data_IF_991941302269
#
_entry.id   IF_991941302269
#
_cell.length_a   1.000
_cell.length_b   1.000
_cell.length_c   1.000
_cell.angle_alpha   90.00
_cell.angle_beta   90.00
_cell.angle_gamma   90.00
#
_symmetry.space_group_name_H-M   'P 1'
#
loop_
_entity.id
_entity.type
_entity.pdbx_description
1 polymer ?
#
# COMPACT_ATOMS: atom_id res chain seq x y z
N UNK A 1 -0.07 12.96 -65.92
CA UNK A 1 0.02 14.04 -65.00
C UNK A 1 -0.78 13.34 -63.86
N UNK A 2 -0.60 12.47 -62.98
CA UNK A 2 -0.91 12.55 -61.49
C UNK A 2 -0.50 13.10 -60.60
N UNK A 3 -1.44 13.39 -59.82
CA UNK A 3 -1.10 14.00 -59.19
C UNK A 3 -0.49 12.87 -57.39
N UNK A 4 0.97 12.67 -56.82
CA UNK A 4 0.92 11.67 -55.78
C UNK A 4 0.27 12.32 -54.28
N UNK A 5 -0.02 11.40 -54.02
CA UNK A 5 -0.79 12.09 -52.46
C UNK A 5 0.70 11.62 -51.13
N UNK A 6 0.33 13.09 -50.81
CA UNK A 6 1.59 12.55 -49.65
C UNK A 6 0.65 12.45 -48.33
N UNK A 7 0.90 11.23 -48.18
CA UNK A 7 1.04 10.49 -46.72
C UNK A 7 1.94 10.58 -46.15
N UNK A 8 1.88 11.64 -45.46
CA UNK A 8 2.73 12.21 -44.17
C UNK A 8 1.68 11.66 -42.87
N UNK A 9 1.86 10.57 -42.62
CA UNK A 9 1.10 9.60 -41.32
C UNK A 9 1.78 10.19 -40.04
N UNK A 10 1.10 11.01 -39.53
CA UNK A 10 1.52 11.48 -37.84
C UNK A 10 1.54 10.28 -37.15
N UNK A 11 2.82 9.73 -36.98
CA UNK A 11 3.39 9.20 -35.62
C UNK A 11 3.31 9.69 -34.34
N UNK A 12 1.88 9.88 -34.05
CA UNK A 12 2.38 10.62 -32.76
C UNK A 12 3.03 9.45 -31.67
N UNK A 13 4.25 9.75 -31.42
CA UNK A 13 4.71 8.89 -29.87
C UNK A 13 3.65 8.46 -28.96
N UNK A 14 2.85 7.58 -28.99
CA UNK A 14 2.22 7.06 -28.40
C UNK A 14 3.42 6.65 -26.60
N UNK A 15 3.84 7.96 -26.02
CA UNK A 15 4.55 7.51 -24.67
C UNK A 15 4.06 6.25 -23.95
N UNK A 16 4.74 4.88 -23.84
CA UNK A 16 3.93 4.03 -23.22
C UNK A 16 3.17 4.45 -21.99
N UNK A 17 1.84 4.50 -21.81
CA UNK A 17 1.57 4.41 -20.68
C UNK A 17 2.25 3.91 -19.44
N UNK A 18 2.34 4.72 -18.35
CA UNK A 18 2.86 4.49 -17.36
C UNK A 18 2.04 3.57 -16.58
N UNK A 19 2.53 2.17 -16.09
CA UNK A 19 1.29 1.05 -15.55
C UNK A 19 1.70 1.20 -13.80
N UNK A 20 2.16 1.91 -13.07
CA UNK A 20 1.93 2.41 -12.18
C UNK A 20 2.72 3.87 -11.94
N UNK A 21 1.64 4.97 -11.85
CA UNK A 21 2.04 6.45 -11.66
C UNK A 21 2.39 6.42 -10.38
N UNK A 22 3.69 7.98 -9.77
CA UNK A 22 3.65 8.21 -8.56
C UNK A 22 3.69 9.89 -8.77
N UNK A 23 2.81 10.64 -7.83
CA UNK A 23 2.92 12.37 -8.11
C UNK A 23 2.96 12.38 -6.38
N UNK A 24 3.33 13.56 -6.15
CA UNK A 24 3.72 14.18 -4.46
C UNK A 24 3.13 15.77 -4.46
N UNK A 25 1.96 15.73 -3.74
CA UNK A 25 1.10 17.31 -3.74
C UNK A 25 0.66 17.00 -2.42
N UNK A 26 0.87 18.24 -2.10
CA UNK A 26 1.15 18.42 -0.40
C UNK A 26 1.57 17.63 0.45
N UNK A 27 2.97 17.71 0.59
CA UNK A 27 3.53 16.54 0.96
C UNK A 27 2.72 14.88 1.29
N UNK A 28 2.09 14.21 0.06
CA UNK A 28 1.11 13.18 0.53
C UNK A 28 1.77 12.65 -1.29
N UNK A 29 2.55 11.32 -0.90
CA UNK A 29 2.48 11.04 -1.99
C UNK A 29 1.04 9.77 -2.74
N UNK A 30 0.77 10.20 -3.94
CA UNK A 30 -0.29 8.98 -4.66
C UNK A 30 0.59 8.26 -5.38
N UNK A 31 -0.02 6.91 -5.26
CA UNK A 31 0.80 5.72 -5.95
C UNK A 31 -0.57 5.23 -6.86
N UNK A 32 -0.58 5.06 -7.85
CA UNK A 32 -1.86 4.92 -8.66
C UNK A 32 -1.01 3.88 -9.66
N UNK A 33 -2.22 2.64 -9.33
CA UNK A 33 -1.87 1.45 -10.27
C UNK A 33 -2.75 1.46 -11.69
N UNK A 34 -2.18 1.90 -12.68
CA UNK A 34 -2.57 2.28 -14.07
C UNK A 34 -2.56 1.17 -15.01
N UNK A 35 -3.47 0.51 -15.03
CA UNK A 35 -3.91 -0.47 -15.88
C UNK A 35 -5.34 -0.60 -16.07
N UNK A 36 -6.11 0.24 -16.06
CA UNK A 36 -7.56 0.55 -16.31
C UNK A 36 -8.42 -0.85 -17.10
N UNK A 37 -7.46 -0.96 -18.63
CA UNK A 37 -8.05 -1.69 -19.62
C UNK A 37 -7.52 -3.51 -18.99
N UNK A 38 -7.10 -3.78 -18.38
CA UNK A 38 -6.83 -4.74 -17.66
C UNK A 38 -6.58 -5.03 -15.69
N UNK A 39 -8.13 -3.89 -15.56
CA UNK A 39 -8.40 -3.85 -14.22
C UNK A 39 -7.29 -3.94 -13.25
N UNK A 40 -6.27 -3.12 -13.63
CA UNK A 40 -4.94 -3.41 -12.76
C UNK A 40 -4.48 -4.26 -12.54
N UNK A 41 -4.79 -5.86 -13.32
CA UNK A 41 -3.80 -6.51 -13.03
C UNK A 41 -2.39 -6.90 -12.97
N UNK A 42 -1.70 -7.67 -12.42
CA UNK A 42 0.05 -7.11 -11.94
C UNK A 42 0.58 -7.90 -13.06
N UNK A 43 0.92 -7.36 -13.49
CA UNK A 43 2.33 -7.65 -14.65
C UNK A 43 3.57 -7.80 -13.92
N UNK A 44 4.69 -8.43 -14.49
CA UNK A 44 5.97 -8.09 -14.31
C UNK A 44 6.23 -6.58 -13.87
N UNK A 45 5.99 -5.94 -14.67
CA UNK A 45 6.96 -4.26 -14.62
C UNK A 45 6.06 -3.59 -13.22
N UNK A 46 4.60 -3.78 -13.45
CA UNK A 46 3.98 -3.08 -11.71
C UNK A 46 4.97 -4.00 -11.01
N UNK A 47 4.71 -5.53 -10.25
CA UNK A 47 5.89 -5.20 -9.78
C UNK A 47 7.00 -5.02 -9.30
N UNK A 48 7.49 -4.86 -10.54
CA UNK A 48 9.14 -3.89 -10.48
C UNK A 48 8.74 -2.40 -10.00
N UNK A 49 7.84 -2.04 -10.21
CA UNK A 49 7.74 -0.63 -10.07
C UNK A 49 7.34 -0.20 -8.78
N UNK A 50 6.13 -0.73 -8.21
CA UNK A 50 5.58 -0.59 -6.52
C UNK A 50 7.10 -0.75 -6.36
N UNK A 51 7.44 -2.15 -6.28
CA UNK A 51 9.13 -2.12 -4.95
C UNK A 51 9.80 -1.09 -5.42
N UNK A 52 10.21 -0.72 -6.72
CA UNK A 52 10.80 1.11 -6.50
C UNK A 52 10.47 1.82 -5.53
N UNK A 53 8.93 2.31 -6.10
CA UNK A 53 8.42 3.52 -5.66
C UNK A 53 8.26 3.00 -4.12
N UNK A 54 8.12 1.91 -3.51
CA UNK A 54 8.37 1.64 -2.14
C UNK A 54 9.29 2.27 -1.71
N UNK A 55 10.28 1.84 -2.31
CA UNK A 55 11.72 2.09 -2.02
C UNK A 55 12.55 3.66 -1.90
N UNK A 56 12.13 4.39 -2.90
CA UNK A 56 12.15 5.56 -3.40
C UNK A 56 11.67 6.42 -2.05
N UNK A 57 10.12 6.09 -1.61
CA UNK A 57 9.16 6.76 -0.87
C UNK A 57 9.84 6.24 1.09
N UNK A 58 10.18 5.48 0.80
CA UNK A 58 10.81 4.95 2.39
C UNK A 58 12.61 6.12 2.48
N UNK A 59 12.85 6.29 1.31
CA UNK A 59 13.84 7.48 1.79
C UNK A 59 13.51 9.03 1.97
N UNK A 60 12.38 9.39 0.97
CA UNK A 60 11.56 10.36 1.10
C UNK A 60 11.21 11.14 2.74
N UNK A 61 12.27 11.92 3.19
CA UNK A 61 11.80 12.76 4.30
C UNK A 61 10.81 13.75 4.33
N UNK A 62 10.56 14.25 3.58
CA UNK A 62 9.37 15.48 3.25
C UNK A 62 7.94 14.63 3.40
N UNK A 63 7.96 13.50 2.43
CA UNK A 63 6.62 12.34 2.35
C UNK A 63 5.71 12.47 3.94
N UNK A 64 4.62 13.14 3.70
CA UNK A 64 4.30 13.03 5.38
C UNK A 64 3.05 11.46 5.44
N UNK A 65 2.57 11.42 4.30
CA UNK A 65 1.58 10.04 4.22
C UNK A 65 1.19 9.15 2.34
N UNK A 66 0.89 8.16 2.21
CA UNK A 66 1.46 7.74 1.03
C UNK A 66 -0.43 7.15 0.88
N UNK A 67 -0.92 7.50 -0.14
CA UNK A 67 -2.25 6.94 -0.62
C UNK A 67 -1.79 5.91 -1.97
N UNK A 68 -2.30 4.62 -2.09
CA UNK A 68 -2.34 3.79 -3.06
C UNK A 68 -3.61 3.36 -3.28
N UNK A 69 -4.08 3.53 -4.90
CA UNK A 69 -5.27 3.85 -5.22
C UNK A 69 -4.86 2.82 -6.68
N UNK A 70 -6.43 2.27 -7.45
CA UNK A 70 -6.58 2.21 -8.75
C UNK A 70 -6.83 2.65 -9.65
N UNK A 71 -6.75 2.96 -11.03
CA UNK A 71 -7.04 4.26 -12.11
C UNK A 71 -8.18 3.25 -12.72
N UNK A 72 -9.40 4.15 -13.12
CA UNK A 72 -10.73 3.26 -13.44
C UNK A 72 -11.62 2.75 -12.61
N UNK A 73 -12.09 1.28 -13.08
CA UNK A 73 -13.47 0.73 -12.14
C UNK A 73 -12.84 -0.32 -10.86
N UNK A 74 -11.82 -0.48 -10.87
CA UNK A 74 -10.95 -1.43 -10.00
C UNK A 74 -9.86 -1.10 -9.06
N UNK A 75 -9.61 -1.45 -7.92
CA UNK A 75 -8.64 -1.07 -7.19
C UNK A 75 -7.86 -1.95 -8.27
N UNK A 76 -7.81 -3.61 -7.82
CA UNK A 76 -6.40 -4.54 -9.15
C UNK A 76 -7.46 -5.55 -8.02
N UNK A 77 -7.68 -6.85 -9.77
CA UNK A 77 -7.85 -7.57 -9.99
C UNK A 77 -7.12 -8.72 -9.63
N UNK A 78 -5.90 -8.66 -9.54
CA UNK A 78 -4.91 -10.00 -8.81
C UNK A 78 -3.84 -9.86 -10.32
N UNK A 79 -3.36 -10.82 -10.39
CA UNK A 79 -2.28 -11.35 -10.65
C UNK A 79 -2.83 -11.26 -12.38
N UNK A 80 -2.11 -10.74 -13.21
CA UNK A 80 -2.46 -10.91 -14.53
C UNK A 80 -1.49 -12.60 -15.24
N UNK A 81 -2.21 -13.47 -15.09
CA UNK A 81 -1.88 -14.94 -14.72
C UNK A 81 -1.61 -15.27 -16.26
N UNK A 82 -2.05 -14.60 -17.32
CA UNK A 82 -1.87 -15.09 -18.51
C UNK A 82 -0.27 -14.10 -19.13
N UNK A 83 0.27 -13.37 -18.03
CA UNK A 83 1.39 -12.36 -18.27
C UNK A 83 2.96 -13.10 -17.88
N UNK A 84 2.19 -13.77 -16.89
CA UNK A 84 2.91 -14.56 -16.00
C UNK A 84 3.45 -15.55 -16.27
N UNK A 85 2.77 -16.74 -16.93
CA UNK A 85 2.47 -18.06 -17.64
C UNK A 85 3.57 -18.15 -18.73
N UNK A 86 3.54 -16.61 -19.33
CA UNK A 86 4.48 -16.43 -20.85
C UNK A 86 5.75 -17.02 -20.46
N UNK A 87 6.34 -16.90 -19.46
CA UNK A 87 7.97 -16.57 -19.48
C UNK A 87 8.16 -17.17 -18.02
N UNK A 88 8.24 -19.06 -18.24
CA UNK A 88 8.44 -19.69 -16.82
C UNK A 88 9.74 -19.06 -16.04
N UNK A 89 10.93 -17.79 -16.18
CA UNK A 89 11.74 -17.46 -15.37
C UNK A 89 11.00 -16.04 -14.82
N UNK A 90 9.79 -15.48 -15.20
CA UNK A 90 9.35 -14.59 -14.48
C UNK A 90 8.93 -15.02 -13.36
N UNK A 91 7.97 -16.58 -13.31
CA UNK A 91 7.50 -17.04 -11.81
C UNK A 91 9.24 -17.10 -11.13
N UNK A 92 9.99 -17.63 -11.03
CA UNK A 92 11.48 -17.72 -10.90
C UNK A 92 11.99 -16.24 -9.94
N UNK A 93 11.58 -15.21 -10.93
CA UNK A 93 12.26 -13.79 -10.36
C UNK A 93 11.16 -13.33 -8.91
N UNK A 94 9.69 -13.62 -9.75
CA UNK A 94 8.85 -13.04 -8.25
C UNK A 94 9.03 -14.17 -7.04
N UNK A 95 9.60 -15.38 -7.12
CA UNK A 95 9.27 -16.21 -5.89
C UNK A 95 10.94 -16.21 -5.12
N UNK A 96 11.80 -16.30 -5.91
CA UNK A 96 13.22 -16.21 -5.63
C UNK A 96 13.60 -15.47 -4.31
N UNK A 97 14.70 -15.69 -3.19
CA UNK A 97 14.85 -15.19 -2.27
C UNK A 97 16.19 -15.90 -1.68
N UNK A 98 16.97 -14.89 -1.30
CA UNK A 98 18.46 -14.92 -0.66
C UNK A 98 18.08 -15.64 0.60
N UNK A 99 17.43 -15.52 1.23
CA UNK A 99 17.13 -15.90 2.43
C UNK A 99 15.85 -16.42 2.93
N UNK A 100 15.41 -17.72 3.63
CA UNK A 100 14.21 -17.64 3.65
C UNK A 100 13.29 -17.24 4.55
N UNK A 101 13.61 -15.94 5.87
CA UNK A 101 12.97 -15.09 6.66
C UNK A 101 12.78 -13.75 5.65
N UNK A 102 13.59 -13.55 4.48
CA UNK A 102 13.31 -12.49 3.68
C UNK A 102 12.35 -12.43 2.68
N UNK A 103 11.96 -11.41 2.13
CA UNK A 103 10.60 -10.67 1.70
C UNK A 103 11.27 -11.14 0.14
N UNK A 104 10.44 -11.93 -1.23
CA UNK A 104 10.77 -12.16 -2.06
C UNK A 104 10.00 -10.56 -3.43
N UNK A 105 10.16 -10.80 -4.45
CA UNK A 105 9.80 -9.55 -5.22
C UNK A 105 8.10 -9.37 -5.40
N UNK A 106 7.18 -10.62 -4.85
CA UNK A 106 6.04 -10.99 -5.29
C UNK A 106 5.29 -10.29 -3.89
N UNK A 107 6.44 -10.71 -2.62
CA UNK A 107 5.72 -10.33 -1.26
C UNK A 107 6.40 -8.86 -0.89
N UNK A 108 7.15 -8.30 -1.34
CA UNK A 108 7.57 -6.56 -1.16
C UNK A 108 7.03 -5.53 -1.89
N UNK A 109 6.17 -6.02 -2.78
CA UNK A 109 4.77 -5.33 -2.98
C UNK A 109 3.97 -4.74 -2.09
N UNK A 110 3.76 -6.20 -1.32
CA UNK A 110 2.56 -5.86 0.16
C UNK A 110 3.40 -5.19 1.39
N UNK A 111 4.89 -5.92 1.26
CA UNK A 111 5.30 -5.64 2.78
C UNK A 111 6.32 -4.59 2.73
N UNK A 112 6.96 -3.69 1.97
CA UNK A 112 7.14 -2.48 1.87
C UNK A 112 6.51 -1.20 2.08
N UNK A 113 5.20 -1.41 2.11
CA UNK A 113 4.43 -0.59 2.17
C UNK A 113 4.49 -0.34 4.15
N UNK A 114 4.30 -1.44 4.69
CA UNK A 114 4.80 -1.80 6.11
C UNK A 114 5.54 -0.64 7.13
N UNK A 115 6.46 -0.76 6.21
CA UNK A 115 7.98 -0.32 6.83
C UNK A 115 8.20 1.15 6.33
N UNK A 116 7.19 1.98 5.90
CA UNK A 116 7.35 3.06 5.30
C UNK A 116 7.24 4.03 7.01
N UNK A 117 7.83 5.11 7.21
CA UNK A 117 8.27 5.15 8.36
C UNK A 117 6.72 6.65 8.27
N UNK A 118 5.85 6.23 7.07
CA UNK A 118 4.71 7.46 7.15
C UNK A 118 3.74 6.44 7.44
N UNK A 119 2.12 6.70 7.57
CA UNK A 119 1.03 6.07 7.35
C UNK A 119 0.91 6.04 5.75
N UNK A 120 0.27 4.95 5.49
CA UNK A 120 -0.20 4.48 4.43
C UNK A 120 -1.80 4.03 4.19
N UNK A 121 -2.46 4.55 3.29
CA UNK A 121 -3.78 4.16 3.20
C UNK A 121 -3.95 4.03 1.91
N UNK A 122 -4.94 2.83 1.90
CA UNK A 122 -5.10 1.97 0.66
C UNK A 122 -6.91 2.78 0.13
N UNK A 123 -6.83 3.40 -0.85
CA UNK A 123 -7.99 3.71 -1.61
C UNK A 123 -8.69 2.54 -2.30
N UNK A 124 -9.55 1.56 -1.70
CA UNK A 124 -10.25 0.43 -2.59
C UNK A 124 -11.68 0.64 -3.08
N UNK A 125 -11.53 0.82 -4.38
CA UNK A 125 -12.83 0.33 -5.34
C UNK A 125 -13.07 -0.53 -5.83
N UNK A 126 -14.65 -1.13 -6.43
CA UNK A 126 -14.74 -2.40 -6.94
C UNK A 126 -14.06 -3.39 -6.47
N UNK A 127 -13.33 -4.10 -7.77
CA UNK A 127 -12.33 -5.43 -7.48
C UNK A 127 -11.30 -4.85 -6.73
N UNK A 128 -11.17 -5.63 -5.36
CA UNK A 128 -10.14 -5.58 -4.50
C UNK A 128 -9.65 -7.02 -4.46
N UNK A 129 -9.02 -7.89 -5.40
CA UNK A 129 -9.01 -9.42 -5.30
C UNK A 129 -7.08 -10.19 -5.33
N UNK A 130 -7.34 -10.80 -4.69
CA UNK A 130 -5.85 -12.11 -4.89
C UNK A 130 -4.87 -11.25 -4.78
N UNK A 131 -4.08 -11.04 -5.78
CA UNK A 131 -2.79 -9.60 -5.04
C UNK A 131 -3.12 -9.01 -5.33
N UNK A 132 -3.91 -7.94 -5.80
CA UNK A 132 -4.58 -6.69 -4.90
C UNK A 132 -4.98 -6.64 -3.49
N UNK A 133 -5.68 -7.63 -3.09
CA UNK A 133 -5.86 -7.47 -1.73
C UNK A 133 -4.43 -7.89 -1.15
N UNK A 134 -3.68 -8.92 -1.18
CA UNK A 134 -2.74 -9.09 -0.59
C UNK A 134 -1.67 -7.87 -1.28
N UNK A 135 -1.40 -6.85 -1.46
CA UNK A 135 -1.29 -5.33 -1.72
C UNK A 135 -1.76 -4.57 -0.67
N UNK A 136 -3.12 -4.52 -1.10
CA UNK A 136 -4.17 -3.77 0.43
C UNK A 136 -3.96 -3.98 1.51
N UNK A 137 -3.33 -5.16 2.39
CA UNK A 137 -3.00 -6.22 3.56
C UNK A 137 -1.91 -5.08 3.78
N UNK A 138 -1.23 -4.42 2.99
CA UNK A 138 0.50 -4.01 3.27
C UNK A 138 0.55 -2.78 3.69
N UNK A 139 -0.93 -1.97 3.77
CA UNK A 139 -1.33 -1.13 4.32
C UNK A 139 -1.60 -0.81 5.92
N UNK A 140 -1.76 0.50 6.02
CA UNK A 140 -1.71 0.39 7.31
C UNK A 140 -3.56 0.79 7.71
N UNK A 141 -4.25 1.80 6.82
CA UNK A 141 -5.62 1.51 6.61
C UNK A 141 -6.07 1.14 5.25
N UNK A 142 -7.28 0.90 5.25
CA UNK A 142 -7.97 0.74 4.10
C UNK A 142 -9.50 0.98 4.01
N UNK A 143 -9.69 2.20 3.42
CA UNK A 143 -10.79 2.33 3.07
C UNK A 143 -11.61 2.04 1.74
N UNK A 144 -12.24 2.09 2.26
CA UNK A 144 -13.31 1.25 0.69
C UNK A 144 -14.54 2.19 0.33
N UNK A 145 -14.87 1.96 -0.88
CA UNK A 145 -16.08 2.39 -1.65
C UNK A 145 -17.19 1.08 -1.02
N UNK A 146 -18.63 1.89 -1.13
CA UNK A 146 -19.48 0.78 -0.56
C UNK A 146 -19.33 -0.06 -2.01
N UNK A 147 -19.41 -0.26 -2.85
CA UNK A 147 -19.39 -0.75 -4.37
C UNK A 147 -17.92 -2.01 -4.14
N UNK A 148 -16.96 -1.84 -3.33
CA UNK A 148 -16.15 -2.91 -3.11
C UNK A 148 -16.02 -3.70 -2.97
N UNK A 149 -15.47 -5.08 -3.64
CA UNK A 149 -15.60 -6.93 -3.39
C UNK A 149 -14.16 -6.68 -3.45
N UNK A 150 -13.87 -8.03 -2.03
CA UNK A 150 -12.72 -8.05 -1.65
C UNK A 150 -12.52 -10.08 -1.48
N UNK A 151 -11.79 -10.72 -2.23
CA UNK A 151 -11.03 -12.02 -2.45
C UNK A 151 -9.93 -11.87 -2.16
N UNK A 152 -9.86 -13.23 -1.54
CA UNK A 152 -8.32 -14.37 -1.55
C UNK A 152 -9.03 -15.12 -2.45
N UNK A 153 -8.04 -14.86 -3.84
CA UNK A 153 -8.36 -16.05 -4.71
C UNK A 153 -7.42 -17.33 -5.25
N UNK A 154 -6.47 -16.82 -4.40
CA UNK A 154 -5.42 -17.90 -4.75
C UNK A 154 -5.49 -19.30 -4.84
N UNK A 155 -6.54 -19.86 -3.67
CA UNK A 155 -7.36 -21.26 -3.45
C UNK A 155 -8.00 -22.11 -4.99
N UNK A 156 -8.55 -21.05 -5.60
CA UNK A 156 -9.25 -21.32 -7.00
C UNK A 156 -8.20 -21.58 -8.09
N UNK A 157 -7.10 -21.28 -7.99
CA UNK A 157 -6.09 -21.46 -8.83
C UNK A 157 -4.83 -22.72 -7.94
N UNK A 158 -5.24 -23.27 -7.43
CA UNK A 158 -4.72 -24.31 -6.36
C UNK A 158 -3.03 -23.69 -5.98
N UNK A 159 -3.19 -22.26 -5.42
CA UNK A 159 -2.17 -22.05 -4.72
C UNK A 159 -2.54 -21.30 -3.35
N UNK A 160 -1.73 -20.75 -3.13
CA UNK A 160 -1.56 -20.38 -1.59
C UNK A 160 -1.57 -18.44 -1.74
N UNK A 161 -1.47 -17.80 -0.87
CA UNK A 161 -1.83 -16.61 -0.50
C UNK A 161 -0.28 -16.03 -0.17
N UNK A 162 1.10 -16.06 -1.11
CA UNK A 162 2.00 -15.60 -1.09
C UNK A 162 2.50 -14.47 -1.24
N UNK A 163 2.01 -13.28 -1.42
CA UNK A 163 2.55 -11.83 -1.57
C UNK A 163 2.34 -11.43 0.00
N UNK A 164 2.50 -12.02 1.07
CA UNK A 164 2.39 -11.41 2.38
C UNK A 164 1.36 -11.23 2.82
N UNK A 165 0.45 -11.45 2.57
CA UNK A 165 -1.28 -10.81 2.84
C UNK A 165 -1.40 -11.60 3.81
N UNK A 166 -0.88 -12.74 4.66
CA UNK A 166 -1.23 -13.79 6.12
C UNK A 166 -0.77 -12.58 6.87
N UNK A 167 0.35 -11.94 6.82
CA UNK A 167 0.75 -11.38 7.89
C UNK A 167 -0.20 -10.28 8.33
N UNK A 168 -0.47 -9.63 7.06
CA UNK A 168 -1.50 -8.53 7.45
C UNK A 168 -3.01 -8.88 7.95
N UNK A 169 -3.22 -10.12 7.38
CA UNK A 169 -5.00 -10.47 7.91
C UNK A 169 -4.74 -11.27 9.05
N UNK A 170 -3.32 -11.88 9.83
CA UNK A 170 -3.08 -12.07 11.11
C UNK A 170 -3.28 -11.14 12.06
N UNK A 171 -2.72 -9.93 11.78
CA UNK A 171 -3.05 -8.52 12.33
C UNK A 171 -4.44 -7.73 12.32
N UNK A 172 -5.10 -7.93 11.84
CA UNK A 172 -6.93 -7.26 11.94
C UNK A 172 -8.08 -8.04 12.00
N UNK A 173 -7.81 -9.41 11.83
CA UNK A 173 -8.83 -10.31 11.73
C UNK A 173 -8.81 -11.62 12.22
N UNK A 174 -9.82 -12.38 12.90
CA UNK A 174 -10.09 -13.38 13.62
C UNK A 174 -9.30 -14.45 12.46
N UNK A 175 -8.95 -15.40 12.92
CA UNK A 175 -7.86 -16.54 12.14
C UNK A 175 -8.96 -17.43 11.13
N UNK A 176 -10.21 -18.05 11.97
CA UNK A 176 -10.97 -18.20 11.13
C UNK A 176 -11.89 -17.70 9.91
N UNK A 177 -11.67 -16.63 10.28
CA UNK A 177 -12.81 -16.15 9.04
C UNK A 177 -11.60 -15.19 7.82
N UNK A 178 -10.10 -15.63 8.42
CA UNK A 178 -9.17 -15.37 7.32
C UNK A 178 -8.51 -16.72 6.50
N UNK A 179 -9.07 -17.69 7.37
CA UNK A 179 -9.15 -19.31 6.84
C UNK A 179 -9.83 -19.35 5.76
N UNK A 180 -11.69 -18.87 6.15
CA UNK A 180 -12.96 -19.18 5.40
C UNK A 180 -12.37 -18.84 3.80
N UNK A 181 -12.37 -17.21 3.92
CA UNK A 181 -11.91 -16.51 3.51
C UNK A 181 -10.72 -17.00 1.99
N UNK A 182 -9.38 -17.42 2.64
CA UNK A 182 -8.89 -17.99 2.02
C UNK A 182 -8.76 -19.23 1.24
N UNK A 183 -9.29 -20.26 2.03
CA UNK A 183 -9.80 -21.59 1.52
C UNK A 183 -11.33 -21.84 0.68
N UNK A 184 -11.67 -20.99 1.03
CA UNK A 184 -12.90 -21.15 -0.28
C UNK A 184 -13.26 -20.05 -1.15
N UNK A 185 -12.19 -18.58 -1.35
CA UNK A 185 -11.58 -18.56 -1.96
C UNK A 185 -12.99 -16.81 -2.38
N UNK A 186 -13.84 -16.55 -1.58
CA UNK A 186 -15.62 -16.27 -1.88
C UNK A 186 -14.90 -14.69 -1.54
N UNK A 187 -15.79 -14.47 -2.73
CA UNK A 187 -16.06 -12.58 -2.62
C UNK A 187 -16.94 -12.64 -2.09
N UNK A 188 -16.56 -11.07 -0.69
CA UNK A 188 -16.97 -10.74 0.09
C UNK A 188 -17.71 -9.35 -0.72
N UNK A 189 -18.55 -8.16 0.48
CA UNK A 189 -18.98 -6.87 -0.02
C UNK A 189 -18.08 -6.57 0.98
N UNK A 190 -18.18 -5.00 1.06
CA UNK A 190 -17.47 -3.84 1.99
C UNK A 190 -18.27 -4.02 3.21
N UNK A 191 -19.59 -4.16 3.23
CA UNK A 191 -19.95 -4.47 4.81
C UNK A 191 -19.28 -5.79 5.59
N UNK A 192 -19.42 -6.66 4.71
CA UNK A 192 -19.02 -8.38 5.18
C UNK A 192 -17.29 -8.23 5.35
N UNK A 193 -16.64 -7.25 4.55
CA UNK A 193 -15.43 -7.10 5.05
C UNK A 193 -15.17 -5.78 5.82
N UNK A 194 -16.12 -4.75 7.26
CA UNK A 194 -15.87 -4.28 7.41
C UNK A 194 -16.23 -4.73 8.93
N UNK A 195 -17.28 -5.92 8.80
CA UNK A 195 -17.71 -7.27 10.35
C UNK A 195 -16.48 -8.32 10.74
N UNK A 196 -15.21 -8.52 9.65
CA UNK A 196 -14.40 -9.32 9.40
C UNK A 196 -12.95 -8.38 9.61
N UNK A 197 -12.92 -6.96 10.10
CA UNK A 197 -11.97 -6.18 10.43
C UNK A 197 -11.29 -6.18 9.49
N UNK A 198 -11.56 -6.74 8.31
CA UNK A 198 -10.37 -7.14 7.33
C UNK A 198 -10.28 -5.28 6.43
N UNK A 199 -11.24 -4.62 6.81
CA UNK A 199 -11.30 -2.83 6.08
C UNK A 199 -11.48 -2.17 7.33
N UNK A 200 -10.91 -0.80 7.39
CA UNK A 200 -10.59 0.04 8.61
C UNK A 200 -12.10 0.90 8.16
N UNK A 201 -12.63 1.57 6.96
CA UNK A 201 -13.94 2.10 7.08
C UNK A 201 -14.43 2.28 5.69
N UNK A 202 -15.96 2.24 5.52
CA UNK A 202 -16.63 2.14 4.26
C UNK A 202 -16.65 3.92 4.28
N UNK A 203 -16.51 4.19 2.91
CA UNK A 203 -16.65 5.81 2.68
C UNK A 203 -17.21 6.19 1.33
N UNK A 204 -18.01 7.02 0.69
CA UNK A 204 -18.31 7.37 -0.74
C UNK A 204 -17.47 7.84 -1.62
N UNK A 205 -16.66 8.48 -0.28
CA UNK A 205 -15.11 8.96 -1.41
C UNK A 205 -13.80 8.25 -0.46
N UNK A 206 -13.48 7.53 -0.63
CA UNK A 206 -12.21 6.84 -0.06
C UNK A 206 -11.20 7.59 -0.31
N UNK A 207 -11.38 8.47 -1.65
CA UNK A 207 -9.93 9.02 -1.89
C UNK A 207 -9.81 10.45 -1.02
N UNK A 208 -11.15 11.42 -0.45
CA UNK A 208 -11.25 12.45 -0.05
C UNK A 208 -10.91 11.70 1.64
N UNK A 209 -11.37 11.12 1.92
CA UNK A 209 -11.78 10.40 3.32
C UNK A 209 -10.20 9.99 3.89
N UNK A 210 -9.29 9.69 2.74
CA UNK A 210 -7.94 9.18 2.87
C UNK A 210 -6.86 10.37 3.44
N UNK A 211 -7.11 11.52 2.59
CA UNK A 211 -6.20 13.08 2.53
C UNK A 211 -6.70 13.51 4.05
N UNK A 212 -8.17 13.19 4.38
CA UNK A 212 -8.23 13.83 5.46
C UNK A 212 -7.85 12.96 6.46
N UNK A 213 -7.91 11.74 6.71
CA UNK A 213 -7.02 11.16 7.59
C UNK A 213 -5.63 11.36 7.37
N UNK A 214 -4.92 11.52 6.50
CA UNK A 214 -3.53 11.85 6.63
C UNK A 214 -2.70 13.25 6.88
N UNK A 215 -3.85 14.28 6.41
CA UNK A 215 -3.81 15.88 7.40
C UNK A 215 -3.96 15.71 8.51
N UNK A 216 -5.07 14.96 9.20
CA UNK A 216 -4.91 14.62 10.51
C UNK A 216 -4.23 14.06 11.14
N UNK A 217 -3.30 12.79 10.79
CA UNK A 217 -2.27 12.75 11.21
C UNK A 217 -1.07 13.47 11.50
N UNK A 218 -1.07 14.28 10.18
CA UNK A 218 0.12 15.36 10.14
C UNK A 218 0.06 16.71 10.63
N UNK A 219 -1.14 16.82 11.30
CA UNK A 219 -0.81 17.81 12.43
C UNK A 219 0.43 17.55 13.24
N UNK A 220 0.76 15.90 13.77
CA UNK A 220 1.93 15.63 14.98
C UNK A 220 2.79 15.42 14.25
N UNK A 221 3.62 15.77 15.30
CA UNK A 221 5.40 15.57 15.07
C UNK A 221 5.56 14.26 13.82
N UNK A 222 6.05 14.62 12.25
CA UNK A 222 6.56 12.68 11.50
C UNK A 222 7.32 12.22 11.97
N UNK A 223 8.17 12.55 13.10
CA UNK A 223 9.11 11.99 13.63
C UNK A 223 7.95 10.72 14.84
N UNK A 224 7.38 11.02 15.74
CA UNK A 224 6.36 10.41 16.63
C UNK A 224 5.32 9.61 15.85
N UNK A 225 5.06 10.00 14.56
CA UNK A 225 3.94 9.13 13.76
C UNK A 225 5.08 8.17 13.21
N UNK A 226 5.74 8.56 12.72
CA UNK A 226 6.74 7.49 12.23
C UNK A 226 7.41 6.43 13.31
N UNK A 227 7.81 7.08 14.60
CA UNK A 227 7.72 5.81 15.83
C UNK A 227 6.93 5.02 16.07
N UNK A 228 5.72 5.88 16.56
CA UNK A 228 4.53 5.05 16.57
C UNK A 228 3.80 3.57 15.97
N UNK A 229 3.95 4.30 14.63
CA UNK A 229 4.14 3.06 13.44
C UNK A 229 5.05 1.95 13.64
N UNK A 230 6.28 2.17 13.93
CA UNK A 230 7.55 1.20 13.90
C UNK A 230 6.79 0.04 15.18
N UNK A 231 6.97 0.75 16.19
CA UNK A 231 6.62 0.00 17.48
C UNK A 231 5.35 -0.43 17.36
N UNK A 232 4.04 -0.48 16.95
CA UNK A 232 3.24 -0.99 16.81
C UNK A 232 3.41 -2.42 15.94
N UNK A 233 4.19 -2.16 14.69
CA UNK A 233 4.20 -3.49 13.59
C UNK A 233 5.71 -4.21 13.75
N UNK A 234 6.32 -3.39 15.00
CA UNK A 234 7.58 -4.69 15.77
C UNK A 234 7.27 -5.12 16.88
N UNK A 235 6.21 -4.36 17.64
CA UNK A 235 5.84 -5.05 19.01
C UNK A 235 4.56 -6.14 18.98
N UNK A 236 3.71 -5.74 18.39
CA UNK A 236 2.16 -6.19 18.09
C UNK A 236 1.85 -7.72 19.12
N UNK A 237 2.70 -8.61 18.27
CA UNK A 237 2.91 -10.13 18.31
C UNK A 237 4.16 -10.32 19.34
N UNK A 238 4.64 -9.75 20.29
CA UNK A 238 5.35 -9.56 21.14
C UNK A 238 5.38 -9.72 22.39
N UNK A 239 6.35 -10.24 23.44
CA UNK A 239 5.70 -10.31 25.08
C UNK A 239 6.09 -9.25 25.57
N UNK A 240 5.89 -8.56 26.41
CA UNK A 240 5.36 -7.82 27.20
C UNK A 240 7.34 -7.14 27.27
N UNK A 241 7.71 -7.53 27.51
CA UNK A 241 9.26 -7.07 28.21
C UNK A 241 9.86 -6.44 26.25
N UNK A 242 9.67 -7.26 25.59
CA UNK A 242 9.74 -6.52 24.30
C UNK A 242 9.43 -5.37 24.07
N UNK A 243 7.79 -5.13 24.00
CA UNK A 243 6.93 -3.82 23.75
C UNK A 243 7.28 -2.30 25.01
N UNK A 244 8.03 -2.85 25.96
CA UNK A 244 8.74 -2.28 27.18
C UNK A 244 9.57 -1.30 26.79
N UNK A 245 10.65 -2.13 26.43
CA UNK A 245 12.12 -2.12 26.03
C UNK A 245 12.14 -1.11 24.39
N UNK A 246 11.04 -1.27 23.71
CA UNK A 246 10.77 -0.63 22.33
C UNK A 246 10.41 0.55 22.49
N UNK A 247 9.04 0.99 23.39
CA UNK A 247 8.56 2.01 24.03
C UNK A 247 9.69 2.75 24.61
N UNK A 248 10.26 2.21 25.82
CA UNK A 248 11.61 2.98 26.55
C UNK A 248 12.30 3.69 25.80
N UNK A 249 12.69 2.66 24.44
CA UNK A 249 14.46 3.47 23.82
C UNK A 249 13.65 4.55 22.82
N UNK A 250 12.48 4.09 22.09
CA UNK A 250 12.21 4.80 21.03
C UNK A 250 11.58 6.35 21.98
N UNK A 251 11.38 6.56 22.99
CA UNK A 251 10.89 7.55 23.68
C UNK A 251 12.12 9.12 24.08
N UNK A 252 12.89 7.69 24.50
CA UNK A 252 14.14 8.42 25.16
C UNK A 252 14.90 9.14 23.54
N UNK A 253 14.41 8.67 22.80
CA UNK A 253 15.10 9.37 21.20
C UNK A 253 13.90 9.75 20.82
N UNK A 254 12.68 10.24 21.07
CA UNK A 254 11.77 11.64 20.94
C UNK A 254 12.24 12.70 21.68
N UNK A 255 12.75 12.64 22.96
CA UNK A 255 12.91 13.52 24.00
C UNK A 255 13.68 14.45 23.36
N UNK A 256 14.78 13.65 22.37
CA UNK A 256 15.72 14.48 22.61
C UNK A 256 15.56 15.17 20.83
N UNK A 257 14.52 14.58 20.21
CA UNK A 257 14.27 15.12 18.86
C UNK A 257 13.81 17.32 18.78
N UNK A 258 14.26 17.49 17.38
CA UNK A 258 14.06 18.87 16.93
C UNK A 258 12.09 18.91 16.86
N UNK A 259 11.55 17.66 16.28
CA UNK A 259 10.43 17.85 16.49
C UNK A 259 9.37 17.94 17.44
N UNK A 260 9.47 16.84 18.84
CA UNK A 260 9.72 17.57 19.96
C UNK A 260 9.27 18.64 20.69
N UNK A 261 10.69 19.18 20.16
CA UNK A 261 10.77 20.45 21.11
C UNK A 261 9.58 21.71 19.98
N UNK A 262 9.55 21.28 18.62
CA UNK A 262 8.38 21.99 18.13
C UNK A 262 7.10 21.64 18.56
N UNK A 263 6.50 20.45 18.76
CA UNK A 263 5.34 19.85 18.93
C UNK A 263 4.83 20.47 20.57
N UNK A 264 5.59 20.62 21.44
CA UNK A 264 5.43 21.43 22.94
C UNK A 264 5.41 22.97 22.97
N UNK A 265 6.37 23.42 21.79
CA UNK A 265 5.86 25.03 21.74
C UNK A 265 4.62 25.11 20.37
N UNK A 266 4.40 24.77 19.75
CA UNK A 266 3.09 24.33 19.27
C UNK A 266 1.67 24.26 20.34
N UNK A 267 1.81 23.61 21.16
CA UNK A 267 0.66 23.32 22.09
C UNK A 267 0.83 24.50 23.77
N UNK A 268 2.06 25.22 23.71
CA UNK A 268 2.12 26.00 24.24
C UNK A 268 1.98 27.67 23.57
N UNK A 269 1.19 27.60 22.79
CA UNK A 269 0.62 29.13 21.99
C UNK A 269 1.53 29.40 21.14
N UNK A 270 1.83 28.24 19.87
CA UNK A 270 2.45 28.92 18.58
C UNK A 270 2.32 27.85 17.90
N UNK A 271 0.95 27.66 17.56
CA UNK A 271 0.42 26.61 16.55
C UNK A 271 1.27 26.75 14.63
N UNK A 272 1.20 27.85 14.63
CA UNK A 272 1.52 28.29 13.40
C UNK A 272 2.85 27.49 13.28
N UNK A 273 3.93 26.67 14.10
CA UNK A 273 5.25 26.58 13.83
C UNK A 273 5.07 24.95 12.83
N UNK A 274 5.62 25.40 12.29
CA UNK A 274 6.02 24.11 10.87
C UNK A 274 6.85 23.24 11.51
N UNK A 275 6.55 21.75 11.55
CA UNK A 275 7.24 20.25 11.64
C UNK A 275 8.86 20.41 10.63
N UNK A 276 9.81 20.22 11.03
CA UNK A 276 11.07 20.00 10.07
C UNK A 276 10.61 18.41 9.32
N UNK A 277 11.45 18.06 8.85
CA UNK A 277 11.34 17.01 7.96
C UNK A 277 11.75 15.93 8.59
N UNK A 278 11.26 14.86 8.59
CA UNK A 278 11.59 13.28 9.31
C UNK A 278 13.02 13.11 9.64
N UNK A 279 13.23 12.75 10.76
CA UNK A 279 14.71 12.43 10.93
C UNK A 279 15.16 11.03 10.75
#
# INVERSE_FOLDING_TARGET
MCPQSNKNTQAMDAKAQECVKLSIEDDIAFVTMNRPDKHNALNMEMFLKLDNISKKLHKNKKVRGVIIQGEGVDFCSGLDVKSILKKPSTGVRLLWKWLPGSSNLAQRVSTNWRHLPVPVVMCIHGRCWGGGLQIALGGDFRITSPDATLSVMEAKWGLIPDMGGTIGMREIMALDKGMEMAMTAKVIDAPTALEYQLITEVSDDPLARAKTLIEEISQNSPDAVAKIKRVFRKAWHKNDGDILARESFWQWRMLLGKNQKIAVKRHSGKPELKYKDRA
#
